data_IF_859460147254
#
_entry.id   IF_859460147254
#
_cell.length_a   1.000
_cell.length_b   1.000
_cell.length_c   1.000
_cell.angle_alpha   90.00
_cell.angle_beta   90.00
_cell.angle_gamma   90.00
#
_symmetry.space_group_name_H-M   'P 1'
#
loop_
_entity.id
_entity.type
_entity.pdbx_description
1 polymer ?
#
# COMPACT_ATOMS: atom_id res chain seq x y z
N UNK A 1 -7.78 10.34 -11.90
CA UNK A 1 -7.28 9.16 -12.08
C UNK A 1 -5.49 9.45 -11.62
N UNK A 2 -5.32 8.64 -10.84
CA UNK A 2 -3.71 8.21 -10.73
C UNK A 2 -3.00 6.89 -11.13
N UNK A 3 -1.33 6.94 -10.94
CA UNK A 3 -1.19 5.75 -11.89
C UNK A 3 -0.26 5.84 -10.68
N UNK A 4 0.18 4.33 -10.32
CA UNK A 4 0.80 3.74 -9.24
C UNK A 4 1.93 2.60 -10.39
N UNK A 5 3.39 2.64 -9.76
CA UNK A 5 4.34 2.36 -10.63
C UNK A 5 5.42 1.50 -9.56
N UNK A 6 5.79 0.76 -9.41
CA UNK A 6 7.05 0.16 -8.97
C UNK A 6 8.35 0.85 -9.43
N UNK A 7 9.41 0.94 -8.71
CA UNK A 7 10.60 1.25 -9.14
C UNK A 7 10.89 0.78 -10.32
N UNK A 8 10.83 -0.24 -10.46
CA UNK A 8 11.54 -0.97 -12.03
C UNK A 8 10.59 -0.75 -13.11
N UNK A 9 9.20 -0.33 -12.61
CA UNK A 9 8.53 -0.26 -13.90
C UNK A 9 7.87 -1.37 -14.24
N UNK A 10 7.62 -2.72 -13.72
CA UNK A 10 7.00 -3.94 -14.21
C UNK A 10 6.03 -4.12 -13.45
N UNK A 11 5.43 -3.09 -12.44
CA UNK A 11 3.86 -2.98 -12.12
C UNK A 11 3.83 -1.51 -12.26
N UNK A 12 2.57 -1.58 -12.68
CA UNK A 12 1.46 -0.55 -13.07
C UNK A 12 0.37 -0.36 -12.56
N UNK A 13 -0.45 0.15 -11.71
CA UNK A 13 -1.80 0.29 -11.49
C UNK A 13 -2.57 1.82 -11.89
N UNK A 14 -3.77 1.16 -12.03
CA UNK A 14 -4.65 2.69 -11.81
C UNK A 14 -5.71 2.71 -10.57
N UNK A 15 -5.53 3.86 -10.43
CA UNK A 15 -6.40 4.75 -9.12
C UNK A 15 -7.54 5.55 -9.41
N UNK A 16 -8.74 4.99 -8.96
CA UNK A 16 -9.58 5.92 -9.53
C UNK A 16 -9.64 6.95 -7.97
N UNK A 17 -9.35 8.15 -8.17
CA UNK A 17 -9.28 9.07 -6.83
C UNK A 17 -9.56 9.98 -7.71
N UNK A 18 -10.21 11.15 -7.08
CA UNK A 18 -10.34 12.64 -7.64
C UNK A 18 -9.51 13.46 -6.52
N UNK A 19 -8.89 14.72 -6.98
CA UNK A 19 -7.95 15.54 -6.28
C UNK A 19 -6.85 14.98 -5.69
N UNK A 20 -6.51 15.79 -4.25
CA UNK A 20 -5.43 15.44 -3.40
C UNK A 20 -6.10 14.35 -2.82
N UNK A 21 -4.50 13.38 -2.71
CA UNK A 21 -4.74 12.25 -1.40
C UNK A 21 -5.59 12.73 -0.06
N UNK A 22 -6.34 12.95 0.47
CA UNK A 22 -6.88 13.67 1.70
C UNK A 22 -6.72 13.08 2.89
N UNK A 23 -6.73 11.55 2.31
CA UNK A 23 -6.37 10.44 3.49
C UNK A 23 -5.55 9.84 3.25
N UNK A 24 -4.26 10.22 4.06
CA UNK A 24 -2.50 9.34 3.86
C UNK A 24 -2.43 9.19 5.78
N UNK A 25 -1.96 8.04 5.70
CA UNK A 25 -1.74 7.34 7.14
C UNK A 25 -0.65 6.41 6.82
N UNK A 26 0.30 6.57 8.01
CA UNK A 26 1.65 5.10 8.50
C UNK A 26 0.58 4.44 9.27
N UNK A 27 1.45 3.49 9.32
CA UNK A 27 0.91 2.50 10.48
C UNK A 27 2.50 1.98 11.22
N UNK A 28 2.13 1.71 12.16
CA UNK A 28 3.64 1.14 13.11
C UNK A 28 3.43 -0.35 13.44
N UNK A 29 2.28 -0.95 12.82
CA UNK A 29 2.90 -2.59 13.12
C UNK A 29 4.16 -2.72 12.53
N UNK A 30 4.16 -4.56 12.74
CA UNK A 30 5.73 -4.59 13.02
C UNK A 30 5.90 -4.86 11.60
N UNK A 31 5.24 -5.61 10.43
CA UNK A 31 5.46 -4.89 8.79
C UNK A 31 5.55 -3.70 8.38
N UNK A 32 4.37 -2.87 8.59
CA UNK A 32 4.37 -1.39 8.19
C UNK A 32 5.60 -0.53 8.71
N UNK A 33 6.02 -0.63 10.16
CA UNK A 33 6.92 -0.23 10.45
C UNK A 33 8.36 -0.30 9.62
N UNK A 34 8.59 -1.35 8.93
CA UNK A 34 9.40 -2.24 8.57
C UNK A 34 9.53 -1.44 6.92
N UNK A 35 8.21 -1.26 6.23
CA UNK A 35 7.83 -0.98 5.19
C UNK A 35 8.52 0.90 5.02
N UNK A 36 8.28 1.53 6.35
CA UNK A 36 8.44 2.66 6.00
C UNK A 36 7.48 3.67 5.05
N UNK A 37 6.22 2.82 4.72
CA UNK A 37 5.35 3.85 3.66
C UNK A 37 4.49 4.84 4.24
N UNK A 38 4.13 5.68 3.54
CA UNK A 38 2.73 6.38 3.47
C UNK A 38 1.96 5.82 2.53
N UNK A 39 0.75 5.69 3.18
CA UNK A 39 -0.40 4.90 2.60
C UNK A 39 -1.42 5.90 2.38
N UNK A 40 -2.50 5.35 1.38
CA UNK A 40 -3.79 5.73 1.08
C UNK A 40 -4.84 4.43 1.18
N UNK A 41 -6.03 4.81 1.00
CA UNK A 41 -6.54 3.61 0.64
C UNK A 41 -8.01 3.67 -0.34
N UNK A 42 -8.55 3.08 -0.75
CA UNK A 42 -9.48 3.19 -1.86
C UNK A 42 -10.08 1.89 -1.61
N UNK A 43 -11.54 2.16 -2.24
CA UNK A 43 -12.22 0.60 -2.39
C UNK A 43 -11.29 -0.34 -3.57
N UNK A 44 -11.60 -1.74 -3.64
CA UNK A 44 -11.35 -2.95 -3.88
C UNK A 44 -11.39 -1.91 -5.68
N UNK A 45 -12.96 -2.20 -5.85
CA UNK A 45 -12.88 -1.97 -7.70
C UNK A 45 -12.24 -0.54 -7.95
N UNK A 46 -11.86 0.73 -7.15
CA UNK A 46 -10.98 1.57 -7.42
C UNK A 46 -9.64 1.56 -7.57
N UNK A 47 -8.87 0.30 -7.50
CA UNK A 47 -7.68 -0.02 -7.96
C UNK A 47 -7.51 -1.32 -9.00
N UNK A 48 -6.63 -0.80 -10.08
CA UNK A 48 -6.56 -1.77 -10.88
C UNK A 48 -5.13 -1.95 -11.16
N UNK A 49 -4.58 -3.60 -11.22
CA UNK A 49 -3.66 -3.98 -11.95
C UNK A 49 -3.53 -3.85 -13.56
N UNK A 50 -3.03 -2.52 -13.94
CA UNK A 50 -2.88 -2.82 -15.56
C UNK A 50 -1.80 -3.11 -16.36
N UNK A 51 -0.66 -3.59 -15.24
CA UNK A 51 0.56 -4.14 -16.13
C UNK A 51 1.29 -4.85 -14.97
N UNK A 52 2.46 -5.90 -15.38
CA UNK A 52 2.72 -6.70 -14.22
C UNK A 52 2.45 -7.81 -13.14
N UNK A 53 0.86 -7.94 -13.29
CA UNK A 53 -0.03 -8.37 -12.39
C UNK A 53 1.23 -10.03 -12.02
N UNK A 54 1.70 -10.84 -12.97
CA UNK A 54 2.41 -12.12 -12.82
C UNK A 54 3.30 -11.63 -12.04
N UNK A 55 4.03 -10.09 -11.97
CA UNK A 55 5.56 -9.89 -11.27
C UNK A 55 5.13 -10.10 -10.05
N UNK A 56 3.79 -10.02 -9.21
CA UNK A 56 3.17 -9.40 -8.14
C UNK A 56 3.71 -10.33 -7.24
N UNK A 57 4.23 -10.47 -5.68
CA UNK A 57 4.62 -11.13 -4.81
C UNK A 57 3.61 -11.18 -3.71
N UNK A 58 2.80 -12.01 -3.46
CA UNK A 58 1.96 -12.23 -1.82
C UNK A 58 2.74 -12.45 -0.79
N UNK A 59 2.65 -11.83 0.48
CA UNK A 59 3.11 -11.95 1.62
C UNK A 59 1.92 -12.29 3.03
N UNK A 60 2.31 -12.86 3.59
CA UNK A 60 1.15 -13.29 4.79
C UNK A 60 1.40 -13.62 6.03
N UNK A 61 0.94 -13.38 6.95
CA UNK A 61 1.73 -13.88 8.00
C UNK A 61 0.71 -13.56 9.65
N UNK A 62 0.56 -14.66 10.29
CA UNK A 62 0.18 -14.58 11.43
C UNK A 62 -0.93 -15.23 11.18
N UNK A 63 -2.01 -14.38 10.87
CA UNK A 63 -3.54 -15.10 10.76
C UNK A 63 -4.00 -14.79 9.40
N UNK A 64 -2.83 -14.42 8.62
CA UNK A 64 -3.40 -14.76 6.90
C UNK A 64 -4.35 -14.02 6.58
N UNK A 65 -5.05 -13.17 7.19
CA UNK A 65 -6.05 -11.88 6.70
C UNK A 65 -5.73 -11.06 5.78
N UNK A 66 -4.57 -10.25 6.56
CA UNK A 66 -4.31 -9.25 5.25
C UNK A 66 -3.23 -9.76 4.13
N UNK A 67 -3.36 -9.25 3.15
CA UNK A 67 -2.76 -9.76 2.06
C UNK A 67 -1.44 -8.70 1.58
N UNK A 68 -0.39 -8.64 1.60
CA UNK A 68 0.71 -7.61 1.19
C UNK A 68 1.03 -7.91 -0.37
N UNK A 69 1.65 -6.97 -0.97
CA UNK A 69 1.69 -7.04 -2.55
C UNK A 69 3.06 -6.63 -2.91
N UNK A 70 3.45 -7.25 -3.36
CA UNK A 70 5.01 -6.52 -3.69
C UNK A 70 5.43 -6.80 -5.22
N UNK A 71 6.39 -5.97 -5.73
CA UNK A 71 7.42 -6.14 -7.03
C UNK A 71 8.28 -7.43 -7.12
N UNK A 72 8.25 -8.40 -7.38
CA UNK A 72 9.16 -9.48 -7.54
C UNK A 72 10.41 -9.08 -8.02
N UNK A 73 10.54 -8.03 -8.82
CA UNK A 73 11.47 -7.59 -9.49
C UNK A 73 12.34 -6.71 -8.80
N UNK A 74 11.86 -5.55 -8.41
CA UNK A 74 12.32 -4.98 -7.34
C UNK A 74 12.54 -4.49 -6.01
N UNK A 75 11.26 -5.51 -5.42
CA UNK A 75 11.39 -6.21 -4.29
C UNK A 75 9.81 -4.64 -3.61
N UNK A 76 9.63 -3.46 -4.00
CA UNK A 76 8.80 -2.19 -3.62
C UNK A 76 7.51 -2.99 -3.57
N UNK A 77 7.03 -2.27 -1.90
CA UNK A 77 5.70 -2.82 -1.54
C UNK A 77 4.78 -1.77 -2.43
N UNK A 78 3.43 -2.16 -2.94
CA UNK A 78 2.23 -1.71 -3.94
C UNK A 78 1.26 -1.30 -3.58
N UNK A 79 1.00 -2.53 -3.11
CA UNK A 79 -0.75 -2.26 -2.24
C UNK A 79 -0.81 -3.57 -1.51
N UNK A 80 -1.74 -3.35 -0.26
CA UNK A 80 -2.17 -4.62 0.50
C UNK A 80 -3.75 -4.57 0.28
N UNK A 81 -4.21 -5.52 1.30
CA UNK A 81 -6.04 -5.75 1.55
C UNK A 81 -5.77 -5.66 2.48
N UNK A 82 -6.07 -5.27 3.88
CA UNK A 82 -6.28 -4.80 4.94
C UNK A 82 -6.67 -5.62 6.09
N UNK A 83 -6.26 -6.54 6.72
CA UNK A 83 -7.19 -6.98 8.09
C UNK A 83 -8.53 -6.79 8.09
N UNK A 84 -8.80 -5.62 8.47
CA UNK A 84 -9.60 -4.91 9.25
C UNK A 84 -10.74 -4.63 8.47
N UNK A 85 -10.39 -4.50 6.89
CA UNK A 85 -11.37 -4.14 6.02
C UNK A 85 -11.15 -4.59 4.63
N UNK A 86 -11.04 -5.92 4.32
CA UNK A 86 -10.88 -6.31 2.91
C UNK A 86 -11.83 -6.17 1.80
N UNK A 87 -12.22 -5.51 1.85
CA UNK A 87 -13.20 -4.58 0.20
C UNK A 87 -12.73 -3.34 0.22
N UNK A 88 -10.96 -2.88 0.84
CA UNK A 88 -10.15 -1.73 0.52
C UNK A 88 -8.87 -2.75 0.15
N UNK A 89 -8.43 -1.24 -0.27
CA UNK A 89 -7.22 -1.57 -1.03
C UNK A 89 -6.45 -0.13 -0.44
N UNK A 90 -5.52 -0.53 0.21
CA UNK A 90 -4.28 0.81 0.66
C UNK A 90 -2.80 0.38 -0.30
N UNK A 91 -2.72 1.66 -0.77
CA UNK A 91 -1.53 1.93 -1.46
C UNK A 91 -0.32 2.46 -1.68
N UNK A 92 0.91 2.13 -1.79
CA UNK A 92 2.13 2.86 -1.36
C UNK A 92 1.59 4.36 -2.29
N UNK A 93 1.72 4.99 -1.60
CA UNK A 93 1.63 6.80 -1.70
C UNK A 93 3.04 6.95 -2.72
N UNK A 94 4.28 6.24 -2.21
CA UNK A 94 5.65 6.83 -2.80
C UNK A 94 5.39 6.33 -4.15
N UNK A 95 4.86 5.29 -4.58
CA UNK A 95 5.22 4.60 -5.36
C UNK A 95 3.88 5.47 -7.04
N UNK A 96 3.57 6.72 -6.72
CA UNK A 96 2.63 7.64 -7.86
C UNK A 96 4.17 9.04 -7.64
N UNK A 97 4.28 8.59 -8.95
CA UNK A 97 5.36 9.49 -9.17
C UNK A 97 4.89 11.39 -8.89
N UNK A 98 4.30 11.94 -9.65
CA UNK A 98 3.78 13.19 -9.25
C UNK A 98 3.41 13.36 -7.56
N UNK A 99 3.53 12.42 -6.59
CA UNK A 99 3.80 12.85 -5.29
C UNK A 99 5.24 12.29 -4.69
N UNK A 100 5.65 13.59 -3.73
CA UNK A 100 6.82 13.05 -3.24
C UNK A 100 6.48 13.35 -1.48
N UNK A 101 6.42 12.33 -1.11
CA UNK A 101 6.16 12.15 0.43
C UNK A 101 6.89 12.55 1.35
N UNK A 102 7.88 13.26 1.13
CA UNK A 102 9.33 13.82 1.97
C UNK A 102 8.47 15.35 1.62
N UNK A 103 7.63 15.76 1.16
CA UNK A 103 6.68 16.81 1.25
C UNK A 103 5.48 17.10 2.47
N UNK A 104 5.46 15.80 2.97
CA UNK A 104 4.08 16.00 3.48
C UNK A 104 4.96 16.09 5.28
N UNK A 105 4.38 16.83 5.77
CA UNK A 105 4.89 17.22 7.39
C UNK A 105 4.27 16.35 8.31
N UNK A 106 2.70 16.55 8.56
CA UNK A 106 2.52 15.51 9.33
C UNK A 106 0.81 14.28 8.57
N UNK A 107 1.74 13.12 8.89
CA UNK A 107 1.29 12.21 8.45
C UNK A 107 0.62 11.05 9.61
N UNK A 108 -0.80 11.07 10.02
CA UNK A 108 -1.58 10.40 10.97
C UNK A 108 -0.82 8.79 11.25
N UNK A 109 -0.64 8.41 12.36
CA UNK A 109 0.30 6.86 12.60
C UNK A 109 -1.36 6.35 13.17
N UNK A 110 -1.53 5.02 12.32
CA UNK A 110 -2.35 4.37 12.98
C UNK A 110 -1.41 3.18 13.83
N UNK A 111 -1.78 3.14 15.11
CA UNK A 111 -1.19 2.14 16.11
C UNK A 111 -1.72 0.83 15.78
N UNK A 112 -0.65 0.16 15.11
CA UNK A 112 -0.47 -1.21 14.45
C UNK A 112 -0.04 -1.94 15.44
N UNK A 113 0.98 -1.72 16.29
CA UNK A 113 1.66 -2.39 16.78
C UNK A 113 1.06 -3.16 18.56
N UNK A 114 -0.13 -2.57 18.69
CA UNK A 114 -0.82 -3.04 19.70
C UNK A 114 -1.97 -3.55 19.14
N UNK A 115 -2.53 -4.17 17.99
CA UNK A 115 -2.97 -4.74 17.63
C UNK A 115 -3.19 -6.44 17.88
N UNK A 116 -4.11 -7.00 18.56
CA UNK A 116 -3.71 -8.64 18.78
C UNK A 116 -3.19 -9.37 17.40
N UNK A 117 -3.75 -9.25 16.80
CA UNK A 117 -3.06 -9.78 15.25
C UNK A 117 -2.04 -9.13 14.87
N UNK A 118 -1.00 -7.93 15.31
CA UNK A 118 0.53 -7.60 14.96
C UNK A 118 1.77 -9.04 15.69
N UNK A 119 1.70 -10.32 15.14
CA UNK A 119 2.44 -10.89 15.40
C UNK A 119 3.19 -11.93 14.34
N UNK A 120 4.52 -12.32 14.39
CA UNK A 120 4.44 -13.06 13.30
C UNK A 120 4.19 -15.04 13.51
#
# INVERSE_FOLDING_TARGET
MKKLKCHCGAIEAEINTTGNLDKILRCNCSLCKRKGAVMSMVKNEDFKIIKGEEKLKLYQFHSKVAKHYFCSECGIYTHHNPRINPAMTGFNVGCIDEINTFDMKEVPVNDGQNHPLDKK
#
